data_IF_608853374664
#
_entry.id   IF_608853374664
#
_cell.length_a   1.000
_cell.length_b   1.000
_cell.length_c   1.000
_cell.angle_alpha   90.00
_cell.angle_beta   90.00
_cell.angle_gamma   90.00
#
_symmetry.space_group_name_H-M   'P 1'
#
loop_
_entity.id
_entity.type
_entity.pdbx_description
1 polymer ?
#
# COMPACT_ATOMS: atom_id res chain seq x y z
N UNK A 1 24.37 42.48 -46.59
CA UNK A 1 22.86 42.28 -46.35
C UNK A 1 22.44 41.32 -45.26
N UNK A 2 21.82 42.18 -44.46
CA UNK A 2 20.58 41.02 -43.58
C UNK A 2 20.59 40.09 -42.97
N UNK A 3 20.75 39.80 -41.48
CA UNK A 3 19.70 40.90 -41.06
C UNK A 3 18.82 39.81 -39.75
N UNK A 4 18.30 40.00 -39.08
CA UNK A 4 17.29 39.61 -37.74
C UNK A 4 16.90 38.19 -37.72
N UNK A 5 17.02 37.20 -36.35
CA UNK A 5 16.93 38.46 -35.28
C UNK A 5 16.72 36.94 -33.79
N UNK A 6 16.94 37.67 -32.79
CA UNK A 6 16.80 36.90 -31.35
C UNK A 6 15.19 36.95 -30.93
N UNK A 7 14.28 35.99 -31.08
CA UNK A 7 13.16 35.63 -30.10
C UNK A 7 13.47 35.50 -29.12
N UNK A 8 13.33 36.71 -28.07
CA UNK A 8 12.89 36.72 -26.16
C UNK A 8 11.62 35.89 -26.63
N UNK A 9 11.61 34.51 -26.19
CA UNK A 9 9.87 34.25 -25.64
C UNK A 9 10.07 34.50 -23.90
N UNK A 10 9.13 35.51 -23.89
CA UNK A 10 8.43 36.34 -22.34
C UNK A 10 7.85 35.01 -21.98
N UNK A 11 8.21 33.79 -21.28
CA UNK A 11 6.85 33.24 -19.95
C UNK A 11 6.16 33.89 -19.13
N UNK A 12 4.88 34.49 -19.53
CA UNK A 12 4.13 35.04 -18.80
C UNK A 12 3.85 33.95 -17.35
N UNK A 13 4.11 34.38 -16.19
CA UNK A 13 3.75 33.57 -14.87
C UNK A 13 2.12 34.25 -14.79
N UNK A 14 1.28 33.57 -15.00
CA UNK A 14 0.07 33.80 -14.69
C UNK A 14 -0.35 33.37 -13.20
N UNK A 15 0.07 34.24 -12.49
CA UNK A 15 -0.25 33.85 -10.57
C UNK A 15 -2.42 34.10 -11.01
N UNK A 16 -2.53 33.86 -10.89
CA UNK A 16 -3.84 33.27 -10.38
C UNK A 16 -3.98 33.57 -8.90
N UNK A 17 -5.14 34.59 -8.41
CA UNK A 17 -4.68 34.56 -7.04
C UNK A 17 -5.98 33.41 -6.74
N UNK A 18 -5.84 32.22 -6.32
CA UNK A 18 -6.52 31.56 -5.88
C UNK A 18 -6.50 32.00 -4.05
N UNK A 19 -7.65 32.14 -4.00
CA UNK A 19 -8.98 32.92 -3.05
C UNK A 19 -8.76 32.05 -1.96
N UNK A 20 -8.35 31.78 -0.75
CA UNK A 20 -7.82 30.94 0.24
C UNK A 20 -8.89 30.34 0.60
N UNK A 21 -9.92 30.05 0.78
CA UNK A 21 -11.35 29.13 0.92
C UNK A 21 -11.06 28.62 2.10
N UNK A 22 -11.67 29.31 3.39
CA UNK A 22 -11.02 29.42 5.35
C UNK A 22 -11.49 27.90 5.52
N UNK A 23 -10.63 27.18 5.81
CA UNK A 23 -10.62 25.52 6.13
C UNK A 23 -12.60 25.80 7.16
N UNK A 24 -13.12 26.29 7.69
CA UNK A 24 -14.42 26.40 8.18
C UNK A 24 -15.80 25.89 6.82
N UNK A 25 -15.28 26.44 6.16
CA UNK A 25 -16.33 25.92 4.96
C UNK A 25 -16.92 24.85 4.69
N UNK A 26 -15.47 23.94 4.71
CA UNK A 26 -15.62 22.67 3.98
C UNK A 26 -16.77 21.49 4.91
N UNK A 27 -16.46 22.07 6.11
CA UNK A 27 -17.08 21.03 7.28
C UNK A 27 -18.65 21.55 7.57
N UNK A 28 -19.07 22.70 7.09
CA UNK A 28 -20.39 23.20 7.12
C UNK A 28 -21.03 22.51 5.97
N UNK A 29 -20.61 22.64 4.50
CA UNK A 29 -21.07 22.00 3.67
C UNK A 29 -21.45 20.45 3.53
N UNK A 30 -20.48 19.41 4.12
CA UNK A 30 -20.51 18.14 4.16
C UNK A 30 -21.69 18.08 5.68
N UNK A 31 -22.01 18.84 5.98
CA UNK A 31 -22.90 18.50 7.51
C UNK A 31 -24.90 18.61 6.39
N UNK A 32 -24.28 19.57 5.76
CA UNK A 32 -26.18 20.13 4.87
C UNK A 32 -26.43 19.21 4.21
N UNK A 33 -25.51 18.31 3.39
CA UNK A 33 -25.92 17.54 2.65
C UNK A 33 -26.38 15.68 3.35
N UNK A 34 -26.10 15.54 4.99
CA UNK A 34 -26.06 14.40 5.56
C UNK A 34 -27.59 14.22 5.70
N UNK A 35 -28.44 15.70 5.88
CA UNK A 35 -29.70 15.79 6.15
C UNK A 35 -30.82 16.17 5.50
N UNK A 36 -30.39 16.28 3.92
CA UNK A 36 -31.58 16.11 3.21
C UNK A 36 -31.88 15.20 2.66
N UNK A 37 -31.23 13.51 2.75
CA UNK A 37 -31.81 12.38 2.41
C UNK A 37 -32.41 11.69 2.93
N UNK A 38 -33.13 11.96 3.93
CA UNK A 38 -34.48 11.33 4.74
C UNK A 38 -35.89 11.97 4.24
N UNK A 39 -36.24 11.93 2.72
CA UNK A 39 -37.30 12.03 2.57
C UNK A 39 -37.34 11.16 1.51
N UNK A 40 -37.29 9.98 1.77
CA UNK A 40 -38.31 8.78 0.40
C UNK A 40 -39.05 8.00 0.87
N UNK A 41 -39.84 7.80 -0.11
CA UNK A 41 -41.31 7.26 0.37
C UNK A 41 -41.03 5.59 1.02
N UNK A 42 -42.50 5.05 1.63
CA UNK A 42 -42.14 3.54 1.38
C UNK A 42 -42.34 3.06 0.40
N UNK A 43 -40.92 2.59 0.17
CA UNK A 43 -41.09 1.11 -0.78
C UNK A 43 -41.69 0.07 -0.01
N UNK A 44 -43.23 0.15 -0.89
CA UNK A 44 -43.70 -1.17 -1.19
C UNK A 44 -42.85 -2.53 -1.37
N UNK A 45 -43.07 -3.01 0.01
CA UNK A 45 -42.17 -4.52 0.11
C UNK A 45 -42.92 -5.63 -1.16
N UNK A 46 -41.54 -5.50 -2.12
CA UNK A 46 -41.81 -6.72 -2.82
C UNK A 46 -41.70 -8.17 -2.34
N UNK A 47 -42.49 -9.02 -3.00
CA UNK A 47 -42.80 -9.99 -2.11
C UNK A 47 -41.27 -10.99 -2.31
N UNK A 48 -40.80 -11.39 -1.12
CA UNK A 48 -39.63 -12.40 -0.95
C UNK A 48 -39.53 -13.82 -1.65
N UNK A 49 -39.16 -13.28 -3.05
CA UNK A 49 -39.31 -14.52 -3.87
C UNK A 49 -37.61 -15.47 -3.45
N UNK A 50 -38.39 -16.43 -2.76
CA UNK A 50 -37.46 -17.26 -2.11
C UNK A 50 -36.43 -17.96 -3.22
N UNK A 51 -35.36 -17.60 -2.69
CA UNK A 51 -34.66 -17.68 -3.75
C UNK A 51 -34.13 -19.36 -3.85
N UNK A 52 -34.97 -20.13 -4.46
CA UNK A 52 -34.22 -21.76 -4.54
C UNK A 52 -33.36 -21.63 -4.94
N UNK A 53 -32.45 -22.48 -3.99
CA UNK A 53 -31.13 -22.74 -4.61
C UNK A 53 -31.55 -23.65 -5.50
N UNK A 54 -31.34 -23.76 -6.87
CA UNK A 54 -31.22 -24.80 -7.72
C UNK A 54 -30.09 -25.52 -8.46
N UNK A 55 -30.18 -26.60 -7.99
CA UNK A 55 -28.77 -27.71 -7.98
C UNK A 55 -28.25 -27.49 -9.62
N UNK A 56 -26.81 -26.96 -9.80
CA UNK A 56 -26.01 -26.78 -11.49
C UNK A 56 -26.56 -28.06 -11.97
N UNK A 57 -27.25 -27.55 -13.10
CA UNK A 57 -27.37 -28.49 -14.05
C UNK A 57 -26.18 -29.28 -14.01
N UNK A 58 -26.43 -30.72 -14.25
CA UNK A 58 -25.51 -31.93 -14.73
C UNK A 58 -25.11 -31.56 -15.86
N UNK A 59 -23.56 -31.15 -16.21
CA UNK A 59 -22.81 -31.31 -17.69
C UNK A 59 -22.68 -32.58 -17.48
N UNK A 60 -23.40 -33.14 -18.50
CA UNK A 60 -23.27 -34.55 -19.97
C UNK A 60 -21.77 -34.37 -19.27
N UNK A 61 -20.91 -35.61 -18.67
CA UNK A 61 -19.86 -36.32 -19.18
C UNK A 61 -19.45 -36.53 -20.62
N UNK A 62 -19.22 -35.76 -21.34
CA UNK A 62 -18.65 -36.70 -22.43
C UNK A 62 -17.94 -37.46 -22.79
N UNK A 63 -18.34 -38.15 -23.04
CA UNK A 63 -17.97 -39.21 -23.62
C UNK A 63 -16.10 -38.88 -24.28
N UNK A 64 -15.38 -39.98 -23.51
CA UNK A 64 -13.69 -39.42 -24.18
C UNK A 64 -14.29 -40.39 -25.28
N UNK A 65 -14.08 -39.40 -26.31
CA UNK A 65 -13.67 -39.75 -28.41
C UNK A 65 -12.34 -40.15 -28.28
N UNK A 66 -11.92 -41.43 -28.02
CA UNK A 66 -10.38 -41.62 -28.74
C UNK A 66 -10.25 -41.85 -30.42
N UNK A 67 -10.51 -41.01 -30.78
CA UNK A 67 -10.41 -40.74 -32.24
C UNK A 67 -9.86 -39.62 -32.35
N UNK A 68 -8.54 -38.93 -32.25
CA UNK A 68 -7.48 -38.19 -32.68
C UNK A 68 -6.36 -37.70 -32.30
N UNK A 69 -5.71 -38.32 -32.22
CA UNK A 69 -4.38 -37.77 -32.17
C UNK A 69 -3.32 -37.26 -33.08
N UNK A 70 -4.28 -35.75 -33.43
CA UNK A 70 -3.02 -35.01 -34.11
C UNK A 70 -2.41 -34.08 -32.97
N UNK A 71 -1.74 -34.76 -32.28
CA UNK A 71 -0.97 -33.61 -31.60
C UNK A 71 -0.05 -32.29 -32.01
N UNK A 72 -0.82 -31.33 -32.32
CA UNK A 72 -0.22 -30.12 -32.81
C UNK A 72 0.99 -29.79 -31.87
N UNK A 73 2.38 -30.48 -32.34
CA UNK A 73 3.01 -29.84 -31.27
C UNK A 73 3.66 -28.39 -31.34
N UNK A 74 3.26 -28.06 -29.99
CA UNK A 74 3.27 -26.61 -29.63
C UNK A 74 4.71 -26.14 -29.81
N UNK A 75 5.21 -25.49 -30.42
CA UNK A 75 6.26 -25.45 -30.35
C UNK A 75 7.46 -25.01 -29.30
N UNK A 76 8.15 -25.21 -28.76
CA UNK A 76 8.93 -24.77 -27.51
C UNK A 76 9.05 -23.73 -27.68
N UNK A 77 8.32 -23.06 -26.18
CA UNK A 77 8.98 -21.55 -26.07
C UNK A 77 10.12 -20.93 -26.06
N UNK A 78 10.04 -19.82 -26.80
CA UNK A 78 11.76 -19.43 -27.04
C UNK A 78 12.33 -19.29 -25.86
N UNK A 79 13.94 -19.24 -26.29
CA UNK A 79 14.69 -19.08 -24.82
C UNK A 79 14.76 -17.98 -24.07
N UNK A 80 14.46 -17.93 -22.86
CA UNK A 80 14.39 -16.60 -21.94
C UNK A 80 15.86 -16.19 -21.80
N UNK A 81 16.01 -14.72 -22.16
CA UNK A 81 16.82 -13.94 -22.68
C UNK A 81 18.11 -13.93 -20.96
N UNK A 82 19.14 -14.35 -20.79
CA UNK A 82 19.52 -14.39 -19.20
C UNK A 82 20.28 -12.55 -19.16
N UNK A 83 19.51 -12.80 -18.26
CA UNK A 83 19.98 -11.28 -17.96
C UNK A 83 21.48 -11.27 -17.30
N UNK A 84 22.12 -10.69 -17.62
CA UNK A 84 23.63 -10.92 -17.26
C UNK A 84 23.50 -10.29 -15.42
N UNK A 85 24.18 -11.33 -15.20
CA UNK A 85 24.72 -11.22 -13.43
C UNK A 85 25.80 -10.30 -13.07
N UNK A 86 25.07 -9.23 -12.16
CA UNK A 86 25.55 -7.89 -11.63
C UNK A 86 26.77 -8.61 -10.92
N UNK A 87 27.76 -7.88 -11.52
CA UNK A 87 29.35 -8.19 -10.60
C UNK A 87 29.33 -7.39 -9.77
N UNK A 88 29.32 -8.31 -8.16
CA UNK A 88 29.69 -7.29 -7.00
C UNK A 88 30.91 -7.05 -7.22
N UNK A 89 31.44 -6.03 -7.33
CA UNK A 89 32.77 -5.46 -6.92
C UNK A 89 33.11 -5.14 -5.47
N UNK A 90 34.06 -6.22 -4.90
CA UNK A 90 34.57 -6.12 -3.31
C UNK A 90 35.11 -5.03 -3.22
N UNK A 91 34.97 -4.43 -1.65
CA UNK A 91 36.25 -4.30 -0.97
C UNK A 91 37.14 -3.40 -1.30
N UNK A 92 37.44 -2.16 -0.83
CA UNK A 92 38.87 -1.62 -0.48
C UNK A 92 38.83 -0.54 0.23
N UNK A 93 38.66 -0.53 1.62
CA UNK A 93 39.60 -0.09 2.39
C UNK A 93 40.59 1.24 2.24
N UNK A 94 40.18 2.29 3.52
CA UNK A 94 41.49 3.19 4.14
C UNK A 94 41.14 3.49 5.10
N UNK A 95 40.96 2.98 6.38
CA UNK A 95 40.91 3.72 7.64
C UNK A 95 42.40 3.39 8.39
N UNK A 96 43.11 4.30 8.45
CA UNK A 96 44.41 4.05 8.71
C UNK A 96 45.23 5.42 8.46
N UNK A 97 44.66 6.67 9.77
CA UNK A 97 46.28 7.45 10.30
C UNK A 97 46.04 8.16 11.61
N UNK A 98 46.67 7.70 12.62
CA UNK A 98 46.84 8.63 14.10
C UNK A 98 47.30 9.72 13.33
N UNK A 99 46.83 10.56 14.70
CA UNK A 99 47.99 11.73 14.68
C UNK A 99 47.16 12.78 16.31
N UNK A 100 48.44 13.16 17.14
CA UNK A 100 47.69 13.53 18.77
C UNK A 100 48.07 14.98 19.15
N UNK A 101 47.70 14.50 20.25
CA UNK A 101 47.52 15.96 21.58
C UNK A 101 47.70 17.21 20.65
N UNK A 102 46.61 17.92 21.29
CA UNK A 102 46.96 19.52 21.77
C UNK A 102 45.49 19.62 22.97
N UNK A 103 46.25 19.96 24.21
CA UNK A 103 45.79 21.11 25.29
C UNK A 103 44.23 21.20 25.61
N UNK A 104 44.49 20.55 26.92
CA UNK A 104 43.53 21.60 27.88
C UNK A 104 42.50 22.86 27.76
N UNK A 105 41.65 22.40 28.11
CA UNK A 105 40.67 23.20 28.90
C UNK A 105 39.55 22.79 29.59
N UNK A 106 39.09 22.88 30.68
CA UNK A 106 37.51 22.50 31.26
C UNK A 106 36.47 23.25 31.38
N UNK A 107 36.22 23.32 29.79
CA UNK A 107 34.94 24.01 29.48
C UNK A 107 33.92 22.82 30.53
N UNK A 108 32.90 23.55 31.46
CA UNK A 108 31.76 23.05 31.85
C UNK A 108 30.86 23.06 30.41
N UNK A 109 30.78 22.88 29.88
CA UNK A 109 29.30 21.83 28.97
C UNK A 109 28.91 20.91 29.72
N UNK A 110 27.94 21.74 29.97
CA UNK A 110 27.02 20.52 30.41
C UNK A 110 26.50 19.46 29.04
N UNK A 111 27.30 18.27 28.64
CA UNK A 111 26.81 17.17 28.34
C UNK A 111 25.74 17.01 28.51
N UNK A 112 24.39 17.77 28.07
CA UNK A 112 23.29 17.00 27.60
C UNK A 112 23.49 15.81 27.24
N UNK A 113 23.37 15.00 27.85
CA UNK A 113 23.07 13.36 27.41
C UNK A 113 22.38 13.50 26.88
N UNK A 114 22.26 13.27 25.30
CA UNK A 114 21.73 13.52 24.51
C UNK A 114 21.52 11.75 24.19
N UNK A 115 20.86 11.20 25.21
CA UNK A 115 20.23 10.11 25.36
C UNK A 115 19.51 9.97 24.02
N UNK A 116 19.56 9.44 22.62
CA UNK A 116 18.67 8.95 21.66
C UNK A 116 17.04 9.36 22.12
N UNK A 117 16.56 10.66 22.23
CA UNK A 117 15.30 10.54 22.46
C UNK A 117 14.57 10.00 21.36
N UNK A 118 14.22 8.62 21.79
CA UNK A 118 13.58 7.92 21.06
C UNK A 118 12.35 8.42 20.62
N UNK A 119 13.01 9.39 19.00
CA UNK A 119 11.99 10.05 18.95
C UNK A 119 10.77 9.62 18.35
N UNK A 120 9.56 9.43 19.39
CA UNK A 120 8.49 8.31 19.42
C UNK A 120 7.87 9.00 18.62
N UNK A 121 8.06 8.33 17.10
CA UNK A 121 7.66 8.70 15.69
C UNK A 121 6.03 8.70 16.52
N UNK A 122 5.23 9.59 15.63
CA UNK A 122 3.88 8.91 16.31
C UNK A 122 3.26 8.40 15.17
N UNK A 123 1.98 7.32 15.15
CA UNK A 123 1.26 6.97 14.48
C UNK A 123 1.14 6.71 13.37
N UNK A 124 -0.15 8.21 13.45
CA UNK A 124 0.07 9.44 12.26
C UNK A 124 1.54 9.31 11.73
N UNK A 125 2.92 9.21 11.73
CA UNK A 125 3.26 9.70 10.67
C UNK A 125 4.00 8.60 9.87
N UNK A 126 3.32 7.91 10.14
CA UNK A 126 3.29 6.24 9.23
C UNK A 126 2.73 7.32 7.86
N UNK A 127 3.68 7.29 6.95
CA UNK A 127 2.43 6.93 5.44
C UNK A 127 2.03 6.24 4.86
N UNK A 128 0.71 5.80 4.53
CA UNK A 128 0.58 4.53 4.14
C UNK A 128 0.09 4.90 2.25
N UNK A 129 0.73 4.85 1.12
CA UNK A 129 0.62 4.34 0.22
C UNK A 129 -0.55 3.57 -0.83
N UNK A 130 -1.67 3.78 -0.93
CA UNK A 130 -3.04 3.13 -0.73
C UNK A 130 -2.98 2.59 -2.73
N UNK A 131 -3.13 1.44 -2.47
CA UNK A 131 -3.65 0.92 -4.17
C UNK A 131 -4.72 0.83 -4.25
N UNK A 132 -5.63 1.23 -5.78
CA UNK A 132 -6.65 0.98 -5.67
C UNK A 132 -7.40 -0.12 -5.08
N UNK A 133 -6.61 -1.11 -5.11
CA UNK A 133 -7.40 -2.80 -4.85
C UNK A 133 -7.32 -3.01 -3.37
N UNK A 134 -6.06 -2.03 -2.65
CA UNK A 134 -6.28 -2.30 -1.15
C UNK A 134 -7.31 -1.41 -0.59
N UNK A 135 -7.68 -0.52 -1.19
CA UNK A 135 -8.52 0.88 -0.48
C UNK A 135 -9.85 0.19 -1.02
N UNK A 136 -9.88 -0.51 -1.43
CA UNK A 136 -11.60 -1.15 -1.99
C UNK A 136 -11.43 -2.26 -0.97
N UNK A 137 -10.30 -2.92 -0.64
CA UNK A 137 -10.31 -4.41 0.06
C UNK A 137 -10.81 -3.54 2.05
N UNK A 138 -9.82 -2.45 1.95
CA UNK A 138 -10.67 -1.92 3.55
C UNK A 138 -11.64 -1.56 3.54
N UNK A 139 -11.60 -0.61 2.91
CA UNK A 139 -14.03 -0.43 2.55
C UNK A 139 -14.61 -1.68 2.65
N UNK A 140 -14.24 -2.62 2.57
CA UNK A 140 -15.31 -3.88 2.10
C UNK A 140 -15.65 -4.45 3.59
N UNK A 141 -13.98 -4.31 4.24
CA UNK A 141 -14.01 -4.68 5.52
C UNK A 141 -14.00 -4.14 6.69
N UNK A 142 -14.22 -2.71 6.58
CA UNK A 142 -14.00 -1.38 7.90
C UNK A 142 -12.84 -1.31 8.10
N UNK A 143 -11.74 -1.37 7.81
CA UNK A 143 -10.46 -1.35 8.38
C UNK A 143 -9.99 0.13 7.86
N UNK A 144 -10.08 0.70 9.10
CA UNK A 144 -9.32 2.34 9.12
C UNK A 144 -7.75 2.52 8.68
N UNK A 145 -7.49 3.78 8.00
CA UNK A 145 -5.91 3.82 7.90
C UNK A 145 -5.54 3.88 9.26
N UNK A 146 -6.02 4.24 10.27
CA UNK A 146 -5.01 4.28 11.22
C UNK A 146 -4.94 2.58 12.08
N UNK A 147 -5.56 2.17 11.66
CA UNK A 147 -5.41 0.67 12.16
C UNK A 147 -4.35 -0.04 11.09
N UNK A 148 -4.04 -0.08 10.27
CA UNK A 148 -3.05 -0.17 9.45
C UNK A 148 -1.76 0.77 10.20
N UNK A 149 -1.54 1.97 10.07
CA UNK A 149 -0.71 2.77 10.43
C UNK A 149 -0.36 1.98 12.40
N UNK A 150 -1.07 1.53 13.49
CA UNK A 150 -1.16 0.68 14.27
C UNK A 150 -0.13 -0.59 13.73
N UNK A 151 -0.57 -1.27 13.10
CA UNK A 151 0.08 -2.28 12.55
C UNK A 151 1.45 -2.17 12.08
N UNK A 152 1.92 -0.96 11.29
CA UNK A 152 2.99 -0.86 11.06
C UNK A 152 3.85 -0.41 11.83
N UNK A 153 3.69 0.16 13.58
CA UNK A 153 4.29 0.65 14.20
C UNK A 153 4.07 -0.25 15.41
N UNK A 154 3.18 -0.88 15.60
CA UNK A 154 3.47 -1.96 16.89
C UNK A 154 3.09 -3.44 16.29
N UNK A 155 3.00 -3.79 14.91
CA UNK A 155 2.78 -4.82 15.04
C UNK A 155 3.82 -6.23 14.50
N UNK A 156 4.03 -7.63 14.20
CA UNK A 156 4.97 -8.28 13.90
C UNK A 156 5.47 -7.92 12.25
N UNK A 157 6.52 -7.58 12.02
CA UNK A 157 6.80 -7.27 10.84
C UNK A 157 7.30 -9.29 10.48
N UNK A 158 6.80 -9.53 9.07
CA UNK A 158 7.72 -10.60 8.58
C UNK A 158 7.29 -10.20 7.66
N UNK A 159 8.72 -10.48 5.82
CA UNK A 159 8.98 -10.38 5.13
C UNK A 159 8.85 -11.68 4.28
N UNK A 160 8.38 -11.74 3.20
CA UNK A 160 7.83 -12.84 2.29
C UNK A 160 8.32 -12.50 0.86
N UNK A 161 9.14 -13.49 0.24
CA UNK A 161 9.81 -13.32 -1.26
C UNK A 161 8.82 -13.88 -2.27
N UNK A 162 8.47 -13.14 -2.95
CA UNK A 162 7.39 -14.13 -3.79
C UNK A 162 8.08 -14.13 -5.03
N UNK A 163 7.52 -15.01 -5.70
CA UNK A 163 8.19 -15.62 -7.64
C UNK A 163 8.40 -15.07 -8.66
N UNK A 164 9.21 -14.18 -8.22
CA UNK A 164 9.70 -13.16 -8.80
C UNK A 164 10.82 -11.95 -8.66
N UNK A 165 11.57 -11.82 -7.38
CA UNK A 165 11.85 -11.27 -6.61
C UNK A 165 11.81 -10.16 -6.05
N UNK A 166 10.13 -9.95 -5.83
CA UNK A 166 9.42 -9.02 -5.82
C UNK A 166 9.39 -9.57 -3.99
N UNK A 167 9.78 -8.59 -2.82
CA UNK A 167 9.71 -8.28 -1.34
C UNK A 167 8.28 -7.45 -1.20
N UNK A 168 7.68 -8.71 -0.27
CA UNK A 168 6.37 -8.13 0.24
C UNK A 168 6.78 -8.14 1.78
N UNK A 169 7.08 -7.00 2.57
CA UNK A 169 6.43 -6.90 4.16
C UNK A 169 5.05 -7.31 4.75
N UNK A 170 4.55 -8.06 5.86
CA UNK A 170 3.60 -8.43 5.99
C UNK A 170 3.31 -8.21 7.83
N UNK A 171 2.33 -7.03 7.90
CA UNK A 171 2.63 -6.32 9.33
C UNK A 171 1.52 -7.33 9.89
N UNK A 172 1.20 -7.55 11.40
CA UNK A 172 0.24 -8.00 11.77
C UNK A 172 -0.27 -7.47 13.02
N UNK A 173 -1.24 -7.26 13.28
CA UNK A 173 -1.88 -6.42 14.78
C UNK A 173 -3.28 -6.65 14.58
N UNK A 174 -3.60 -6.52 16.19
CA UNK A 174 -4.73 -6.66 16.47
C UNK A 174 -5.72 -7.68 15.21
N UNK A 175 -5.23 -8.55 14.81
CA UNK A 175 -5.84 -9.33 14.23
C UNK A 175 -6.34 -8.81 12.70
N UNK A 176 -5.26 -8.07 12.51
CA UNK A 176 -5.22 -6.96 11.16
C UNK A 176 -4.02 -7.50 10.27
N UNK A 177 -4.02 -8.05 9.28
CA UNK A 177 -2.76 -8.53 8.21
C UNK A 177 -2.52 -7.30 7.21
N UNK A 178 -1.58 -6.28 7.22
CA UNK A 178 -1.19 -5.51 6.38
C UNK A 178 0.01 -5.92 5.30
N UNK A 179 -0.69 -6.00 4.31
CA UNK A 179 0.29 -6.69 3.24
C UNK A 179 1.03 -5.57 2.37
N UNK A 180 2.42 -4.73 2.37
CA UNK A 180 2.93 -4.04 1.78
C UNK A 180 4.36 -4.11 0.28
N UNK A 181 4.32 -4.00 -0.18
CA UNK A 181 5.41 -3.99 -1.43
C UNK A 181 6.50 -3.68 -0.96
N UNK A 182 7.70 -4.02 -0.50
CA UNK A 182 8.61 -3.19 0.42
C UNK A 182 10.22 -2.55 -0.56
N UNK A 183 9.42 -2.81 -1.82
CA UNK A 183 10.01 -2.01 -2.88
C UNK A 183 9.40 -0.35 -3.11
N UNK A 184 8.25 -1.05 -3.27
CA UNK A 184 7.58 0.50 -3.75
C UNK A 184 6.77 1.61 -2.60
N UNK A 185 6.55 0.53 -1.31
CA UNK A 185 5.67 1.00 -0.10
C UNK A 185 4.17 0.90 -0.58
N UNK A 186 3.99 0.56 -1.81
CA UNK A 186 2.46 0.50 -2.16
C UNK A 186 1.77 -0.81 -1.57
N UNK A 187 0.53 0.07 -0.81
CA UNK A 187 -0.30 -1.41 0.05
C UNK A 187 -0.88 -2.48 -1.07
N UNK A 188 -0.41 -3.73 -1.31
CA UNK A 188 -1.25 -4.47 -1.78
C UNK A 188 -2.57 -5.06 -1.06
N UNK A 189 -2.25 -5.75 -0.41
CA UNK A 189 -4.13 -5.80 0.47
C UNK A 189 -3.65 -5.57 1.85
N UNK A 190 -5.07 -5.80 2.64
CA UNK A 190 -4.91 -6.01 4.18
C UNK A 190 -6.61 -6.59 4.40
N UNK A 191 -6.66 -7.33 5.55
CA UNK A 191 -8.07 -8.17 5.47
C UNK A 191 -7.46 -8.49 7.30
N UNK A 192 -8.82 -8.61 7.72
CA UNK A 192 -8.48 -9.10 9.36
C UNK A 192 -8.71 -10.62 9.44
N UNK A 193 -7.45 -11.51 10.09
CA UNK A 193 -7.54 -12.65 10.64
C UNK A 193 -8.67 -13.02 11.32
N UNK A 194 -9.13 -13.83 11.14
CA UNK A 194 -10.67 -14.80 11.54
C UNK A 194 -9.93 -14.16 13.51
N UNK A 195 -10.79 -13.54 14.24
CA UNK A 195 -10.15 -13.86 15.78
C UNK A 195 -10.30 -15.12 16.04
N UNK A 196 -10.04 -16.57 16.52
CA UNK A 196 -10.92 -17.96 16.96
C UNK A 196 -11.93 -17.69 17.35
N UNK A 197 -13.03 -17.59 16.48
CA UNK A 197 -14.52 -18.29 17.04
C UNK A 197 -14.59 -18.92 17.77
N UNK A 198 -14.45 -18.35 19.81
CA UNK A 198 -14.69 -19.28 20.34
C UNK A 198 -15.91 -19.96 20.27
N UNK A 199 -15.97 -21.19 20.20
CA UNK A 199 -17.33 -22.23 19.60
C UNK A 199 -17.71 -22.39 21.20
N UNK A 200 -18.22 -21.13 21.54
CA UNK A 200 -19.18 -21.30 22.96
C UNK A 200 -20.54 -22.50 22.45
N UNK A 201 -20.32 -23.46 22.65
CA UNK A 201 -21.17 -24.35 22.68
C UNK A 201 -22.34 -24.31 23.35
N UNK A 202 -22.97 -23.67 22.03
CA UNK A 202 -24.60 -23.65 22.45
C UNK A 202 -25.44 -24.34 23.34
N UNK A 203 -25.92 -24.00 24.36
CA UNK A 203 -26.48 -25.69 25.28
C UNK A 203 -27.81 -25.79 24.49
#
# INVERSE_FOLDING_TARGET
MSGVGKGNKKIGTNRSKQKRQHPSDFRLRLMNELNRSSVMAPQQMAPQQSIRWAPPPHVPQGQHNSNNQMVMAMPPPPPRPRNPRPSHQSTQRRNDYYGPSESLLPRSSMSASSSPSSTLIRTSDFYINPSRHGEMRRQQRNIGIRDLQAAMKHGTRRTQRGNGGTTTSIYEYNGITYIVNDSTGTEITSYVSRVPLDYKTIP
#
